data_IF_568859781180
#
_entry.id   IF_568859781180
#
_cell.length_a   1.000
_cell.length_b   1.000
_cell.length_c   1.000
_cell.angle_alpha   90.00
_cell.angle_beta   90.00
_cell.angle_gamma   90.00
#
_symmetry.space_group_name_H-M   'P 1'
#
loop_
_entity.id
_entity.type
_entity.pdbx_description
1 polymer ?
#
# COMPACT_ATOMS: atom_id res chain seq x y z
N UNK A 1 -5.09 -25.59 -12.29
CA UNK A 1 -4.44 -25.76 -13.57
C UNK A 1 -4.65 -24.63 -14.67
N UNK A 2 -5.83 -24.42 -14.96
CA UNK A 2 -6.02 -23.50 -16.11
C UNK A 2 -5.69 -22.05 -16.13
N UNK A 3 -6.12 -21.57 -14.86
CA UNK A 3 -5.43 -20.54 -14.52
C UNK A 3 -3.67 -20.06 -14.26
N UNK A 4 -2.92 -21.20 -14.59
CA UNK A 4 -1.50 -21.33 -14.54
C UNK A 4 -1.05 -21.29 -16.25
N UNK A 5 -2.10 -22.02 -16.81
CA UNK A 5 -1.72 -22.00 -18.54
C UNK A 5 -2.00 -20.53 -18.99
N UNK A 6 -3.04 -20.09 -18.33
CA UNK A 6 -3.31 -18.64 -18.96
C UNK A 6 -2.56 -17.45 -18.30
N UNK A 7 -1.48 -17.70 -17.30
CA UNK A 7 -0.86 -17.13 -16.69
C UNK A 7 0.40 -16.77 -17.60
N UNK A 8 1.26 -18.18 -17.79
CA UNK A 8 2.31 -18.38 -18.70
C UNK A 8 1.68 -18.09 -20.31
N UNK A 9 0.84 -17.92 -20.78
CA UNK A 9 0.31 -17.73 -22.02
C UNK A 9 0.58 -16.19 -21.41
N UNK A 10 0.16 -15.21 -20.87
CA UNK A 10 -0.11 -14.01 -20.61
C UNK A 10 1.82 -13.54 -19.89
N UNK A 11 2.49 -14.13 -19.19
CA UNK A 11 3.67 -14.03 -19.29
C UNK A 11 4.63 -13.76 -20.51
N UNK A 12 4.64 -14.88 -21.41
CA UNK A 12 5.49 -15.15 -22.48
C UNK A 12 4.77 -13.78 -23.54
N UNK A 13 3.69 -13.35 -23.66
CA UNK A 13 3.05 -12.50 -24.14
C UNK A 13 3.40 -11.15 -23.24
N UNK A 14 2.88 -10.45 -22.28
CA UNK A 14 3.65 -9.52 -22.06
C UNK A 14 5.45 -9.37 -22.08
N UNK A 15 6.16 -9.90 -22.03
CA UNK A 15 7.04 -9.84 -21.57
C UNK A 15 8.16 -10.05 -22.99
N UNK A 16 8.03 -10.72 -24.31
CA UNK A 16 8.23 -10.05 -25.69
C UNK A 16 7.37 -8.76 -26.00
N UNK A 17 6.36 -8.57 -25.90
CA UNK A 17 5.64 -7.50 -25.76
C UNK A 17 7.01 -6.11 -25.80
N UNK A 18 7.50 -6.55 -24.08
CA UNK A 18 8.75 -5.74 -23.55
C UNK A 18 9.99 -5.66 -24.39
N UNK A 19 10.20 -6.93 -24.92
CA UNK A 19 11.16 -6.93 -25.68
C UNK A 19 11.27 -6.26 -27.18
N UNK A 20 10.19 -6.69 -27.92
CA UNK A 20 10.47 -5.96 -29.02
C UNK A 20 9.74 -4.73 -29.12
N UNK A 21 9.37 -3.83 -28.34
CA UNK A 21 9.27 -2.89 -28.25
C UNK A 21 10.94 -1.85 -27.76
N UNK A 22 11.13 -2.52 -26.69
CA UNK A 22 12.67 -2.11 -26.33
C UNK A 22 13.63 -2.23 -27.60
N UNK A 23 14.18 -3.29 -27.96
CA UNK A 23 14.60 -3.82 -28.48
C UNK A 23 14.76 -3.53 -30.50
N UNK A 24 13.40 -3.73 -30.66
CA UNK A 24 13.59 -3.95 -32.24
C UNK A 24 12.70 -3.12 -32.85
N UNK A 25 12.12 -2.21 -31.74
CA UNK A 25 11.16 -0.40 -32.37
C UNK A 25 11.93 0.68 -32.62
N UNK A 26 12.17 1.20 -33.11
CA UNK A 26 12.44 2.85 -33.78
C UNK A 26 13.30 3.19 -32.70
N UNK A 27 14.56 3.61 -32.50
CA UNK A 27 15.51 3.93 -31.39
C UNK A 27 15.56 5.82 -31.14
N UNK A 28 14.66 5.68 -30.08
CA UNK A 28 14.26 7.28 -29.73
C UNK A 28 15.41 7.59 -29.33
N UNK A 29 16.70 6.73 -29.16
CA UNK A 29 17.74 7.22 -28.11
C UNK A 29 19.19 6.82 -28.10
N UNK A 30 20.09 7.73 -28.41
CA UNK A 30 21.72 6.90 -28.87
C UNK A 30 21.87 6.04 -27.27
N UNK A 31 21.86 4.86 -27.97
CA UNK A 31 22.34 3.88 -26.34
C UNK A 31 23.73 3.21 -26.82
N UNK A 32 24.47 4.10 -25.37
CA UNK A 32 25.77 3.40 -25.62
C UNK A 32 25.90 2.15 -24.71
N UNK A 33 26.80 1.31 -25.48
CA UNK A 33 27.17 -0.02 -24.31
C UNK A 33 27.82 0.07 -23.42
N UNK A 34 27.52 -0.53 -21.93
CA UNK A 34 27.94 -0.88 -20.86
C UNK A 34 29.46 -1.47 -20.92
N UNK A 35 30.55 -0.82 -19.95
CA UNK A 35 31.74 -1.16 -20.48
C UNK A 35 32.31 -1.66 -19.08
N UNK A 36 33.06 -2.11 -18.73
CA UNK A 36 34.22 -2.76 -17.76
C UNK A 36 33.65 -4.15 -17.60
N UNK A 37 34.62 -4.79 -16.63
CA UNK A 37 34.20 -6.49 -15.83
C UNK A 37 33.43 -6.70 -15.08
N UNK A 38 32.52 -5.38 -13.93
CA UNK A 38 31.72 -5.16 -13.46
C UNK A 38 30.63 -5.27 -14.06
N UNK A 39 30.28 -4.68 -15.25
CA UNK A 39 29.09 -4.94 -16.23
C UNK A 39 29.04 -6.20 -16.90
N UNK A 40 29.46 -6.78 -17.97
CA UNK A 40 29.98 -8.11 -18.65
C UNK A 40 29.90 -9.27 -17.64
N UNK A 41 30.66 -9.38 -16.42
CA UNK A 41 30.85 -10.08 -15.45
C UNK A 41 29.73 -10.97 -14.90
N UNK A 42 28.88 -10.24 -14.36
CA UNK A 42 27.55 -10.83 -13.38
C UNK A 42 26.88 -10.98 -14.71
N UNK A 43 26.68 -10.15 -15.77
CA UNK A 43 25.50 -10.55 -16.67
C UNK A 43 25.55 -11.71 -17.66
N UNK A 44 26.50 -11.95 -17.67
CA UNK A 44 27.73 -13.51 -18.52
C UNK A 44 27.04 -14.49 -17.08
N UNK A 45 27.35 -14.81 -16.10
CA UNK A 45 26.99 -15.70 -15.12
C UNK A 45 25.47 -15.84 -14.62
N UNK A 46 24.55 -14.25 -14.93
CA UNK A 46 23.13 -14.65 -14.79
C UNK A 46 22.82 -15.16 -16.23
N UNK A 47 23.12 -14.69 -17.27
CA UNK A 47 22.59 -15.75 -18.61
C UNK A 47 23.06 -17.34 -18.47
N UNK A 48 24.06 -17.60 -18.13
CA UNK A 48 24.06 -18.81 -17.90
C UNK A 48 23.65 -19.42 -17.17
N UNK A 49 22.85 -19.33 -16.04
CA UNK A 49 22.24 -19.58 -14.87
C UNK A 49 21.24 -19.39 -15.24
N UNK A 50 20.73 -18.60 -16.22
CA UNK A 50 18.87 -18.50 -16.84
C UNK A 50 18.84 -19.48 -17.71
N UNK A 51 19.89 -20.60 -18.42
CA UNK A 51 19.16 -21.43 -19.27
C UNK A 51 19.14 -22.77 -18.60
N UNK A 52 18.68 -23.83 -19.36
CA UNK A 52 19.04 -24.82 -18.77
C UNK A 52 20.00 -25.63 -17.72
N UNK A 53 21.03 -24.76 -17.94
CA UNK A 53 22.32 -25.38 -17.00
C UNK A 53 21.85 -24.49 -15.51
N UNK A 54 21.21 -23.42 -15.14
CA UNK A 54 20.55 -23.37 -13.76
C UNK A 54 19.38 -24.60 -13.34
N UNK A 55 19.14 -25.10 -14.50
CA UNK A 55 18.02 -26.14 -13.63
C UNK A 55 18.96 -27.44 -13.60
N UNK A 56 20.04 -27.59 -13.35
CA UNK A 56 20.42 -29.02 -12.87
C UNK A 56 21.03 -28.34 -11.50
N UNK A 57 21.00 -27.16 -10.49
CA UNK A 57 20.75 -26.85 -9.41
C UNK A 57 19.85 -26.93 -8.72
N UNK A 58 20.05 -28.11 -8.34
CA UNK A 58 18.39 -29.27 -7.01
C UNK A 58 18.74 -27.90 -5.66
N UNK A 59 17.62 -27.59 -5.11
CA UNK A 59 17.84 -27.36 -3.57
C UNK A 59 17.03 -28.50 -2.99
N UNK A 60 18.05 -28.41 -2.22
CA UNK A 60 17.94 -30.44 -1.22
C UNK A 60 16.91 -29.70 -0.14
N UNK A 61 15.23 -30.12 -0.59
CA UNK A 61 13.93 -29.70 0.31
C UNK A 61 13.41 -30.57 0.33
N UNK A 62 14.17 -32.19 -0.10
CA UNK A 62 13.13 -33.66 0.40
C UNK A 62 13.45 -34.00 2.01
N UNK A 63 11.94 -33.92 2.28
CA UNK A 63 11.84 -34.26 3.49
C UNK A 63 11.39 -32.61 4.46
N UNK A 64 11.89 -32.12 3.95
CA UNK A 64 11.29 -30.29 4.74
C UNK A 64 10.47 -29.76 4.71
N UNK A 65 9.46 -30.07 2.83
CA UNK A 65 8.02 -29.70 2.80
C UNK A 65 6.98 -31.25 2.51
N UNK A 66 5.77 -30.73 2.74
CA UNK A 66 4.59 -31.81 2.12
C UNK A 66 5.04 -32.59 1.12
N UNK A 67 5.16 -33.81 0.42
CA UNK A 67 5.07 -34.11 -0.66
C UNK A 67 3.75 -33.63 -1.25
N UNK A 68 4.06 -32.81 -2.60
CA UNK A 68 3.24 -32.01 -3.27
C UNK A 68 2.20 -33.17 -3.93
N UNK A 69 1.13 -33.06 -3.91
CA UNK A 69 -0.05 -34.06 -4.38
C UNK A 69 -0.03 -34.28 -5.97
N UNK A 70 1.14 -33.21 -6.80
CA UNK A 70 1.27 -33.60 -8.12
C UNK A 70 1.98 -34.84 -8.53
N UNK A 71 3.11 -35.36 -7.30
CA UNK A 71 3.85 -36.48 -7.50
C UNK A 71 3.14 -37.38 -8.39
N UNK A 72 2.11 -38.08 -7.54
CA UNK A 72 1.83 -39.09 -8.02
C UNK A 72 1.11 -39.41 -9.15
N UNK A 73 0.93 -38.58 -10.09
CA UNK A 73 0.49 -38.61 -12.10
C UNK A 73 1.25 -38.80 -12.50
N UNK A 74 2.16 -39.96 -13.24
CA UNK A 74 3.21 -39.96 -13.89
C UNK A 74 3.15 -39.42 -15.44
N UNK A 75 1.91 -40.18 -15.66
CA UNK A 75 1.59 -39.62 -17.27
C UNK A 75 0.91 -38.33 -18.03
N UNK A 76 0.33 -37.49 -16.33
CA UNK A 76 -0.50 -36.26 -16.61
C UNK A 76 0.86 -35.17 -16.71
N UNK A 77 2.31 -35.56 -16.75
CA UNK A 77 2.86 -34.47 -16.00
C UNK A 77 3.82 -33.89 -17.79
N UNK A 78 3.95 -34.83 -18.41
CA UNK A 78 4.55 -35.08 -19.85
C UNK A 78 3.48 -34.48 -21.08
N UNK A 79 2.22 -34.01 -20.79
CA UNK A 79 1.02 -34.00 -21.43
C UNK A 79 0.92 -32.18 -20.71
N UNK A 80 1.09 -32.17 -19.68
CA UNK A 80 1.23 -30.65 -18.92
C UNK A 80 2.12 -29.66 -19.43
N UNK A 81 3.61 -30.82 -19.32
CA UNK A 81 4.90 -29.90 -19.94
C UNK A 81 4.83 -29.41 -21.33
N UNK A 82 4.27 -30.20 -22.04
CA UNK A 82 3.81 -30.04 -23.84
C UNK A 82 3.05 -28.81 -23.74
N UNK A 83 1.94 -28.93 -22.99
CA UNK A 83 1.08 -28.17 -23.62
C UNK A 83 1.49 -26.43 -22.65
N UNK A 84 2.31 -26.59 -21.52
CA UNK A 84 2.88 -25.20 -20.96
C UNK A 84 3.58 -24.98 -22.23
N UNK A 85 4.72 -25.94 -22.28
CA UNK A 85 5.68 -25.10 -23.58
C UNK A 85 5.43 -24.75 -24.73
N UNK A 86 3.97 -25.21 -25.51
CA UNK A 86 3.47 -24.87 -26.82
C UNK A 86 2.82 -23.87 -26.37
N UNK A 87 1.86 -23.64 -25.07
CA UNK A 87 0.93 -22.21 -24.55
C UNK A 87 2.29 -21.36 -24.75
N UNK A 88 3.57 -21.34 -23.98
CA UNK A 88 4.15 -20.19 -23.83
C UNK A 88 5.10 -20.01 -25.55
N UNK A 89 5.16 -20.94 -25.90
CA UNK A 89 5.58 -20.65 -27.53
C UNK A 89 4.43 -19.61 -28.29
N UNK A 90 3.51 -20.25 -28.33
CA UNK A 90 1.98 -19.59 -28.99
C UNK A 90 2.01 -18.21 -28.42
N UNK A 91 2.31 -17.62 -27.09
CA UNK A 91 2.34 -16.25 -26.51
C UNK A 91 3.60 -15.61 -27.35
N UNK A 92 4.49 -16.00 -27.37
CA UNK A 92 5.63 -15.54 -28.29
C UNK A 92 5.45 -14.84 -29.49
N UNK A 93 4.64 -16.06 -30.49
CA UNK A 93 4.32 -15.62 -31.55
C UNK A 93 3.28 -14.75 -31.71
N UNK A 94 2.73 -14.84 -30.95
CA UNK A 94 1.71 -13.64 -30.86
C UNK A 94 2.12 -12.65 -30.43
N UNK A 95 2.90 -12.65 -29.88
CA UNK A 95 3.53 -10.99 -29.46
C UNK A 95 4.64 -10.57 -30.76
N UNK A 96 4.95 -11.41 -31.41
CA UNK A 96 6.04 -10.98 -32.16
C UNK A 96 5.23 -10.66 -33.87
N UNK A 97 3.90 -11.25 -33.87
CA UNK A 97 2.73 -10.92 -34.82
C UNK A 97 1.97 -9.52 -35.03
N UNK A 98 2.21 -8.78 -32.89
CA UNK A 98 1.34 -8.19 -32.92
C UNK A 98 1.72 -6.84 -32.65
N UNK A 99 3.37 -7.03 -33.00
CA UNK A 99 4.90 -5.85 -31.76
C UNK A 99 5.77 -5.71 -32.92
N UNK A 100 6.07 -6.36 -33.59
CA UNK A 100 7.55 -6.63 -34.50
C UNK A 100 7.35 -5.92 -35.27
N UNK A 101 5.76 -5.70 -36.23
CA UNK A 101 6.12 -4.84 -37.25
C UNK A 101 4.89 -3.37 -37.04
N UNK A 102 4.48 -2.95 -38.11
CA UNK A 102 3.60 -2.07 -37.89
C UNK A 102 2.06 -2.51 -37.29
N UNK A 103 2.18 -2.02 -35.93
CA UNK A 103 1.23 -2.51 -34.70
C UNK A 103 -0.19 -1.91 -34.56
N UNK A 104 -0.52 -1.75 -36.09
CA UNK A 104 -1.86 -1.43 -36.87
C UNK A 104 -3.10 -1.96 -35.38
N UNK A 105 -3.20 -3.64 -35.40
CA UNK A 105 -4.15 -3.98 -34.89
C UNK A 105 -3.72 -3.77 -33.62
N UNK A 106 -2.85 -3.92 -32.59
CA UNK A 106 -2.32 -3.60 -31.41
C UNK A 106 -2.85 -2.31 -30.95
N UNK A 107 -2.91 -1.22 -32.03
CA UNK A 107 -3.38 0.22 -31.78
C UNK A 107 -4.55 0.50 -31.86
N UNK A 108 -5.10 -0.27 -32.97
CA UNK A 108 -6.56 0.00 -33.17
C UNK A 108 -7.53 -0.78 -32.06
N UNK A 109 -7.00 -1.67 -31.59
CA UNK A 109 -7.76 -2.51 -30.24
C UNK A 109 -8.06 -1.62 -28.60
N UNK A 110 -6.29 -0.61 -28.57
CA UNK A 110 -6.06 0.07 -27.43
C UNK A 110 -6.81 1.28 -27.23
N UNK A 111 -7.11 1.76 -28.86
CA UNK A 111 -7.89 3.09 -29.38
C UNK A 111 -9.13 2.56 -29.45
N UNK A 112 -9.64 1.29 -29.16
CA UNK A 112 -11.42 0.89 -28.99
C UNK A 112 -11.46 1.42 -27.96
N UNK A 113 -13.40 1.30 -27.36
CA UNK A 113 -13.76 2.13 -26.20
C UNK A 113 -13.78 0.74 -24.88
N UNK A 114 -14.09 -0.44 -25.37
CA UNK A 114 -13.30 -1.44 -24.26
C UNK A 114 -12.05 -1.34 -23.91
N UNK A 115 -11.28 -1.26 -25.21
CA UNK A 115 -9.73 -1.47 -25.41
C UNK A 115 -9.23 -0.47 -24.25
N UNK A 116 -9.47 1.15 -24.31
CA UNK A 116 -9.09 1.77 -23.49
C UNK A 116 -9.42 2.02 -22.35
N UNK A 117 -10.84 1.27 -21.92
CA UNK A 117 -11.18 0.74 -20.39
C UNK A 117 -10.10 0.43 -19.77
N UNK A 118 -10.03 -1.07 -20.36
CA UNK A 118 -9.33 -2.05 -20.41
C UNK A 118 -7.29 -1.77 -19.69
N UNK A 119 -7.25 -0.70 -20.50
CA UNK A 119 -5.80 -0.30 -20.71
C UNK A 119 -5.63 0.55 -19.25
N UNK A 120 -6.36 1.62 -19.17
CA UNK A 120 -6.59 2.09 -17.73
C UNK A 120 -7.15 1.72 -16.78
N UNK A 121 -7.87 0.35 -16.43
CA UNK A 121 -7.71 -0.11 -15.39
C UNK A 121 -6.59 -1.22 -14.88
N UNK A 122 -5.83 -1.89 -15.97
CA UNK A 122 -5.10 -2.55 -15.74
C UNK A 122 -3.83 -1.60 -15.54
N UNK A 123 -3.42 -0.15 -15.96
CA UNK A 123 -2.28 0.07 -15.92
C UNK A 123 -2.66 0.90 -14.45
N UNK A 124 -3.85 1.15 -14.14
CA UNK A 124 -4.38 1.52 -12.68
C UNK A 124 -3.94 0.69 -11.85
N UNK A 125 -3.02 -0.17 -11.83
CA UNK A 125 -3.31 -1.53 -10.85
C UNK A 125 -4.27 -2.43 -10.13
N UNK A 126 -5.01 -2.21 -11.07
CA UNK A 126 -6.64 -2.71 -11.01
C UNK A 126 -7.61 -1.83 -9.93
N UNK A 127 -6.85 -0.56 -9.26
CA UNK A 127 -7.59 0.18 -8.59
C UNK A 127 -6.72 -0.32 -7.34
N UNK A 128 -6.15 -1.06 -6.72
CA UNK A 128 -6.18 -1.64 -5.17
C UNK A 128 -5.18 -0.04 -4.74
N UNK A 129 -4.32 0.29 -5.84
CA UNK A 129 -3.69 1.77 -5.14
C UNK A 129 -4.49 2.39 -4.95
N UNK A 130 -5.32 3.21 -5.45
CA UNK A 130 -6.65 3.92 -4.98
C UNK A 130 -7.54 3.14 -3.70
N UNK A 131 -7.89 2.04 -3.84
CA UNK A 131 -8.55 1.11 -2.41
C UNK A 131 -7.62 1.49 -1.63
N UNK A 132 -6.26 1.56 -1.19
CA UNK A 132 -5.46 1.15 -0.52
C UNK A 132 -5.21 2.78 -0.01
N UNK A 133 -4.85 3.33 -0.29
CA UNK A 133 -5.08 4.84 -0.43
C UNK A 133 -6.20 5.68 0.29
N UNK A 134 -7.39 5.08 0.00
CA UNK A 134 -8.57 5.52 0.64
C UNK A 134 -9.31 4.73 1.90
N UNK A 135 -8.56 3.46 1.90
CA UNK A 135 -8.80 2.76 2.93
C UNK A 135 -8.15 2.22 3.86
N UNK A 136 -6.73 2.97 3.86
CA UNK A 136 -5.65 2.94 4.91
C UNK A 136 -4.71 4.06 4.90
N UNK A 137 -4.42 4.65 4.04
CA UNK A 137 -3.53 5.82 4.37
C UNK A 137 -4.48 7.15 4.42
N UNK A 138 -5.27 7.18 3.94
CA UNK A 138 -6.13 8.55 4.57
C UNK A 138 -6.85 8.77 5.72
N UNK A 139 -7.22 7.42 6.27
CA UNK A 139 -8.18 7.27 7.63
C UNK A 139 -6.46 7.48 8.64
N UNK A 140 -5.77 6.81 8.02
CA UNK A 140 -4.41 6.50 9.32
C UNK A 140 -3.88 7.97 9.04
N UNK A 141 -3.42 9.24 8.15
CA UNK A 141 -3.32 10.29 7.96
C UNK A 141 -4.25 11.59 8.58
N UNK A 142 -5.48 11.21 8.79
CA UNK A 142 -6.69 11.83 9.56
C UNK A 142 -6.39 11.79 11.38
N UNK A 143 -6.32 10.24 11.70
CA UNK A 143 -6.20 10.59 13.18
C UNK A 143 -4.93 11.05 13.32
N UNK A 144 -3.76 10.89 12.87
CA UNK A 144 -2.64 11.44 12.99
C UNK A 144 -2.92 12.66 13.00
N UNK A 145 -3.48 13.47 12.03
CA UNK A 145 -3.42 14.59 12.31
C UNK A 145 -4.81 15.12 13.39
N UNK A 146 -5.79 14.47 13.77
CA UNK A 146 -6.32 15.01 15.11
C UNK A 146 -5.62 14.74 16.22
N UNK A 147 -4.78 13.22 16.37
CA UNK A 147 -3.89 13.02 17.25
C UNK A 147 -2.49 14.31 17.53
N UNK A 148 -2.35 15.46 16.71
CA UNK A 148 -1.36 15.95 16.71
C UNK A 148 -1.20 17.22 17.74
N UNK A 149 -2.62 17.78 18.16
CA UNK A 149 -2.54 18.23 19.16
C UNK A 149 -2.73 17.54 20.71
N UNK A 150 -2.23 16.71 20.75
CA UNK A 150 -2.52 15.65 22.32
C UNK A 150 -3.51 16.17 22.97
N UNK A 151 -4.91 16.03 22.89
CA UNK A 151 -5.93 15.63 23.09
C UNK A 151 -5.91 15.43 24.94
N UNK A 152 -4.82 14.84 25.61
CA UNK A 152 -4.70 14.24 26.71
C UNK A 152 -3.71 15.05 27.37
N UNK A 153 -2.89 15.73 26.87
CA UNK A 153 -2.47 16.73 27.04
C UNK A 153 -3.16 17.99 27.73
N UNK A 154 -3.94 18.67 26.30
CA UNK A 154 -5.53 19.47 26.43
C UNK A 154 -6.25 19.54 27.29
N UNK A 155 -6.50 18.18 28.21
CA UNK A 155 -7.30 17.53 29.18
C UNK A 155 -6.84 17.53 30.60
N UNK A 156 -5.28 17.49 30.38
CA UNK A 156 -4.67 17.59 31.64
C UNK A 156 -4.37 19.31 31.78
N UNK A 157 -3.93 19.59 31.01
CA UNK A 157 -4.02 21.88 30.76
C UNK A 157 -5.42 22.01 31.37
N UNK A 158 -6.72 21.49 31.16
CA UNK A 158 -7.60 22.18 32.51
C UNK A 158 -7.83 22.23 33.64
N UNK A 159 -6.75 21.60 34.34
CA UNK A 159 -6.94 21.43 35.60
C UNK A 159 -6.47 22.73 36.18
N UNK A 160 -5.06 23.14 35.71
CA UNK A 160 -4.55 24.33 36.07
C UNK A 160 -5.10 25.35 35.80
N UNK A 161 -5.86 25.31 34.70
CA UNK A 161 -6.51 26.79 34.07
C UNK A 161 -7.84 26.81 35.14
N UNK A 162 -8.50 25.79 35.58
CA UNK A 162 -9.20 25.80 36.21
C UNK A 162 -9.37 26.81 37.84
N UNK A 163 -8.24 25.81 38.55
CA UNK A 163 -7.37 26.02 39.48
C UNK A 163 -6.79 27.60 39.62
N UNK A 164 -6.62 28.25 38.40
CA UNK A 164 -5.73 29.84 38.32
C UNK A 164 -6.58 30.74 38.46
N UNK A 165 -8.16 30.19 37.76
CA UNK A 165 -9.41 30.71 37.39
C UNK A 165 -9.65 31.17 38.66
N UNK A 166 -10.22 29.81 39.39
CA UNK A 166 -11.05 30.15 41.00
C UNK A 166 -10.08 30.56 41.80
N UNK A 167 -8.65 31.43 41.95
CA UNK A 167 -7.59 31.86 42.24
C UNK A 167 -8.18 33.16 41.98
N UNK A 168 -7.89 33.34 40.62
CA UNK A 168 -7.80 35.20 40.19
C UNK A 168 -9.21 35.48 40.54
N UNK A 169 -10.78 34.51 40.63
CA UNK A 169 -11.57 35.07 41.23
C UNK A 169 -11.94 35.07 42.94
N UNK A 170 -11.41 34.18 43.51
CA UNK A 170 -11.48 34.31 45.30
C UNK A 170 -10.33 35.34 45.60
N UNK A 171 -9.32 35.79 45.11
CA UNK A 171 -8.46 36.39 44.99
C UNK A 171 -9.20 38.19 44.77
N UNK A 172 -9.92 38.25 43.89
CA UNK A 172 -10.64 39.61 43.98
C UNK A 172 -11.58 40.12 44.92
N UNK A 173 -12.19 38.86 45.94
CA UNK A 173 -12.72 39.05 46.74
C UNK A 173 -12.22 40.19 48.21
N UNK A 174 -10.92 40.08 48.46
CA UNK A 174 -9.74 40.29 49.14
C UNK A 174 -9.89 41.73 48.90
N UNK A 175 -10.45 42.88 48.93
CA UNK A 175 -10.32 44.02 48.63
C UNK A 175 -9.62 45.33 49.24
N UNK A 176 -9.76 44.32 50.91
CA UNK A 176 -9.29 45.39 51.98
C UNK A 176 -10.08 46.17 52.45
N UNK A 177 -11.12 46.26 51.97
CA UNK A 177 -12.29 46.84 52.46
C UNK A 177 -12.91 46.79 53.78
N UNK A 178 -12.73 47.31 55.06
CA UNK A 178 -13.55 46.68 56.35
C UNK A 178 -15.25 46.46 56.17
N UNK A 179 -15.78 47.43 55.14
CA UNK A 179 -17.12 47.14 55.23
C UNK A 179 -17.54 45.74 54.26
N UNK A 180 -16.95 45.93 53.56
CA UNK A 180 -17.23 44.67 52.64
C UNK A 180 -16.84 43.00 53.67
N UNK A 181 -16.20 43.30 54.04
CA UNK A 181 -15.57 41.84 55.06
C UNK A 181 -16.66 41.94 56.43
N UNK A 182 -17.31 43.16 56.86
CA UNK A 182 -18.59 43.29 57.41
C UNK A 182 -19.96 42.72 56.99
N UNK A 183 -20.17 43.48 55.42
CA UNK A 183 -21.06 42.59 54.95
C UNK A 183 -21.06 40.96 54.63
N UNK A 184 -19.82 40.40 54.22
CA UNK A 184 -19.84 39.01 54.38
C UNK A 184 -19.67 38.28 55.21
N UNK A 185 -19.67 38.82 56.82
CA UNK A 185 -19.93 38.07 57.75
C UNK A 185 -21.41 38.08 58.36
N UNK A 186 -21.92 38.91 58.01
CA UNK A 186 -23.25 38.83 57.76
C UNK A 186 -24.33 38.18 57.21
N UNK A 187 -23.74 37.98 55.64
CA UNK A 187 -24.55 37.14 54.91
C UNK A 187 -24.35 35.66 55.11
N UNK A 188 -22.83 35.82 55.34
CA UNK A 188 -22.66 34.06 56.19
C UNK A 188 -23.54 33.57 57.26
N UNK A 189 -23.45 34.22 58.15
CA UNK A 189 -24.01 33.87 59.32
C UNK A 189 -25.56 33.86 59.25
N UNK A 190 -26.12 34.68 58.33
CA UNK A 190 -27.26 34.38 57.91
C UNK A 190 -28.11 33.09 57.01
N UNK A 191 -26.64 32.74 56.20
CA UNK A 191 -27.15 31.25 55.70
C UNK A 191 -26.64 30.27 56.19
N UNK A 192 -26.02 30.54 57.09
CA UNK A 192 -25.36 29.48 57.92
C UNK A 192 -26.89 29.07 58.83
N UNK A 193 -27.39 29.92 59.36
CA UNK A 193 -28.33 30.01 60.36
C UNK A 193 -30.18 29.38 59.42
N UNK A 194 -29.87 29.78 58.29
CA UNK A 194 -30.63 28.83 57.33
C UNK A 194 -30.68 27.77 56.81
N UNK A 195 -29.52 27.15 56.75
CA UNK A 195 -28.97 26.01 56.11
C UNK A 195 -29.04 24.81 57.51
N UNK A 196 -29.14 25.95 58.56
CA UNK A 196 -29.47 24.33 59.85
C UNK A 196 -31.25 24.39 60.22
N UNK A 197 -31.93 25.47 59.71
CA UNK A 197 -33.13 25.48 59.69
C UNK A 197 -33.64 24.48 59.09
N UNK A 198 -33.05 24.56 57.82
CA UNK A 198 -33.49 23.89 56.77
C UNK A 198 -33.01 22.43 56.47
N UNK A 199 -32.09 22.34 57.66
CA UNK A 199 -31.71 20.53 57.85
C UNK A 199 -33.02 20.49 58.95
N UNK A 200 -32.84 21.12 60.15
CA UNK A 200 -33.74 20.68 61.20
C UNK A 200 -35.59 21.01 61.15
N UNK A 201 -35.96 21.12 59.68
CA UNK A 201 -37.13 20.88 59.11
C UNK A 201 -37.04 19.79 58.72
#
# INVERSE_FOLDING_TARGET
MYAGLVGAFMTSLYTFRLIFIAFHGEAKTEAHAGHGIAHWLPLSVLIVLSTFIGAWITPPLAGVLPQSVGHAGGEAKHSLEIASGAIALAGILLAALLFLGKRRLATAIANSAPGRFLSAWWFAAWGFDWIYDKLFVKPYLAISHVLRSDPFDRTIGLIPRLVKGGHDTMSRTETGQLRWYAASIAVSAVLVLGAVVLVAI
#
